data_IF_060086990592
#
_entry.id   IF_060086990592
#
_cell.length_a   1.000
_cell.length_b   1.000
_cell.length_c   1.000
_cell.angle_alpha   90.00
_cell.angle_beta   90.00
_cell.angle_gamma   90.00
#
_symmetry.space_group_name_H-M   'P 1'
#
loop_
_entity.id
_entity.type
_entity.pdbx_description
1 polymer ?
#
# COMPACT_ATOMS: atom_id res chain seq x y z
N UNK A 1 -15.78 -21.65 5.65
CA UNK A 1 -14.41 -21.53 5.11
C UNK A 1 -13.57 -20.75 6.46
N UNK A 2 -12.32 -21.73 6.68
CA UNK A 2 -11.54 -21.00 8.23
C UNK A 2 -10.36 -19.77 7.39
N UNK A 3 -10.16 -18.73 8.19
CA UNK A 3 -9.28 -17.89 7.43
C UNK A 3 -8.07 -17.54 8.41
N UNK A 4 -6.52 -17.65 8.61
CA UNK A 4 -5.85 -17.23 8.84
C UNK A 4 -6.15 -16.16 10.22
N UNK A 5 -5.42 -15.96 11.03
CA UNK A 5 -5.42 -15.14 12.18
C UNK A 5 -5.61 -13.70 11.97
N UNK A 6 -3.95 -13.27 11.06
CA UNK A 6 -3.49 -12.69 10.27
C UNK A 6 -4.57 -11.58 9.58
N UNK A 7 -5.35 -12.83 8.58
CA UNK A 7 -6.60 -12.60 7.66
C UNK A 7 -7.54 -11.56 8.43
N UNK A 8 -8.25 -12.15 9.59
CA UNK A 8 -9.23 -11.70 10.26
C UNK A 8 -8.54 -10.48 10.73
N UNK A 9 -7.36 -10.20 11.57
CA UNK A 9 -7.05 -8.73 11.83
C UNK A 9 -7.05 -7.97 11.21
N UNK A 10 -6.32 -7.91 9.48
CA UNK A 10 -6.41 -7.50 8.66
C UNK A 10 -7.95 -7.28 7.89
N UNK A 11 -8.37 -7.99 7.79
CA UNK A 11 -10.16 -7.76 7.75
C UNK A 11 -10.69 -6.36 8.80
N UNK A 12 -10.57 -6.27 10.10
CA UNK A 12 -10.82 -5.65 10.90
C UNK A 12 -10.23 -4.61 10.96
N UNK A 13 -9.17 -4.73 10.41
CA UNK A 13 -8.13 -3.41 9.78
C UNK A 13 -8.85 -2.23 9.12
N UNK A 14 -9.16 -3.30 7.96
CA UNK A 14 -10.08 -2.53 6.42
C UNK A 14 -11.43 -2.06 7.39
N UNK A 15 -12.29 -2.47 7.89
CA UNK A 15 -13.18 -1.76 8.72
C UNK A 15 -13.21 -0.81 9.52
N UNK A 16 -12.17 -0.79 10.44
CA UNK A 16 -12.44 0.30 11.52
C UNK A 16 -10.78 1.06 11.44
N UNK A 17 -9.95 0.99 10.51
CA UNK A 17 -8.98 1.69 10.42
C UNK A 17 -8.90 2.48 8.79
N UNK A 18 -9.48 2.76 7.97
CA UNK A 18 -9.63 3.19 6.70
C UNK A 18 -9.77 4.57 6.65
N UNK A 19 -8.90 5.45 6.08
CA UNK A 19 -8.66 6.60 6.12
C UNK A 19 -9.98 7.34 5.51
N UNK A 20 -10.87 8.09 6.14
CA UNK A 20 -12.10 9.29 5.95
C UNK A 20 -13.70 7.85 5.85
N UNK A 21 -13.16 6.45 6.32
CA UNK A 21 -14.39 5.65 6.03
C UNK A 21 -14.66 5.34 7.67
N UNK A 22 -16.17 5.22 7.50
CA UNK A 22 -16.56 5.04 8.99
C UNK A 22 -17.01 3.02 8.91
N UNK A 23 -16.89 2.08 9.53
CA UNK A 23 -17.62 1.05 9.81
C UNK A 23 -19.15 0.83 9.40
N UNK A 24 -20.10 2.20 9.77
CA UNK A 24 -21.15 2.32 9.03
C UNK A 24 -21.33 2.56 7.57
N UNK A 25 -20.20 3.48 6.87
CA UNK A 25 -20.53 3.61 5.77
C UNK A 25 -20.21 1.96 4.78
N UNK A 26 -19.29 1.39 5.85
CA UNK A 26 -18.74 0.05 4.79
C UNK A 26 -20.13 -0.89 5.22
N UNK A 27 -21.03 -1.12 6.29
CA UNK A 27 -22.14 -1.42 6.17
C UNK A 27 -23.10 -1.29 5.12
N UNK A 28 -23.15 0.47 4.76
CA UNK A 28 -24.44 1.02 3.89
C UNK A 28 -23.71 0.82 2.63
N UNK A 29 -22.89 0.37 2.24
CA UNK A 29 -22.01 -0.18 0.53
C UNK A 29 -22.45 -1.66 0.71
N UNK A 30 -22.27 -2.35 1.48
CA UNK A 30 -22.64 -3.71 1.87
C UNK A 30 -24.22 -3.94 1.43
N UNK A 31 -24.73 -3.28 2.21
CA UNK A 31 -26.34 -3.49 2.20
C UNK A 31 -26.60 -4.50 3.55
N UNK A 32 -25.88 -4.57 4.20
CA UNK A 32 -25.84 -5.34 5.56
C UNK A 32 -25.84 -4.21 7.07
N UNK A 33 -26.18 -4.86 8.10
CA UNK A 33 -26.19 -4.21 9.04
C UNK A 33 -24.65 -3.95 9.91
N UNK A 34 -25.26 -2.45 10.58
CA UNK A 34 -23.95 -2.08 11.04
C UNK A 34 -23.28 -3.04 11.97
N UNK A 35 -23.97 -3.71 12.65
CA UNK A 35 -23.35 -4.66 13.61
C UNK A 35 -22.69 -5.90 12.95
N UNK A 36 -23.09 -6.18 11.56
CA UNK A 36 -22.83 -7.57 11.14
C UNK A 36 -21.46 -7.02 10.21
N UNK A 37 -20.94 -5.19 9.67
CA UNK A 37 -19.91 -5.01 9.04
C UNK A 37 -18.88 -5.04 10.30
N UNK A 38 -19.38 -5.11 11.82
CA UNK A 38 -18.36 -4.75 12.73
C UNK A 38 -17.71 -5.88 13.17
N UNK A 39 -18.61 -6.64 12.94
CA UNK A 39 -18.31 -8.49 13.25
C UNK A 39 -17.81 -9.18 12.73
N UNK A 40 -17.39 -8.72 11.63
CA UNK A 40 -16.31 -9.32 9.94
C UNK A 40 -15.44 -8.97 10.34
N UNK A 41 -14.77 -10.20 10.89
CA UNK A 41 -12.89 -10.30 11.02
C UNK A 41 -12.76 -10.02 12.36
N UNK A 42 -13.65 -9.62 12.49
CA UNK A 42 -13.64 -10.37 14.65
C UNK A 42 -12.98 -11.48 15.14
N UNK A 43 -11.47 -11.46 15.99
CA UNK A 43 -10.91 -12.69 15.83
C UNK A 43 -11.55 -13.67 17.09
N UNK A 44 -12.51 -12.92 17.96
CA UNK A 44 -13.47 -13.38 19.09
C UNK A 44 -14.60 -13.84 18.76
N UNK A 45 -15.25 -13.91 17.24
CA UNK A 45 -16.34 -14.06 16.96
C UNK A 45 -16.51 -14.72 15.54
N UNK A 46 -16.24 -16.37 15.41
CA UNK A 46 -15.87 -17.18 14.26
C UNK A 46 -16.60 -17.49 13.12
N UNK A 47 -18.09 -16.58 13.55
CA UNK A 47 -19.44 -17.01 12.74
C UNK A 47 -19.76 -16.17 11.82
N UNK A 48 -18.71 -14.81 11.61
CA UNK A 48 -19.17 -13.69 10.89
C UNK A 48 -17.86 -13.23 9.83
N UNK A 49 -18.02 -14.09 8.80
CA UNK A 49 -17.03 -13.52 7.64
C UNK A 49 -17.66 -13.01 6.26
N UNK A 50 -17.39 -12.31 5.58
CA UNK A 50 -17.71 -11.89 4.59
C UNK A 50 -17.79 -12.90 2.98
N UNK A 51 -18.59 -12.61 2.53
CA UNK A 51 -18.73 -13.35 1.06
C UNK A 51 -17.29 -12.85 0.30
N UNK A 52 -16.88 -13.75 -0.90
CA UNK A 52 -15.66 -12.47 -1.63
C UNK A 52 -16.54 -11.37 -2.38
N UNK A 53 -18.00 -11.93 -2.43
CA UNK A 53 -18.41 -10.59 -3.37
C UNK A 53 -18.05 -9.08 -2.37
N UNK A 54 -19.06 -9.59 -0.92
CA UNK A 54 -18.44 -8.37 -0.20
C UNK A 54 -17.11 -8.02 0.54
N UNK A 55 -16.15 -8.85 0.36
CA UNK A 55 -14.80 -8.80 0.61
C UNK A 55 -14.26 -7.26 -0.27
N UNK A 56 -14.68 -7.35 -1.92
CA UNK A 56 -14.33 -7.03 -3.39
C UNK A 56 -14.52 -5.76 -2.79
N UNK A 57 -16.17 -5.50 -2.65
CA UNK A 57 -16.87 -4.01 -2.53
C UNK A 57 -15.94 -3.45 -1.35
N UNK A 58 -15.64 -3.78 0.07
CA UNK A 58 -15.24 -3.46 1.01
C UNK A 58 -13.48 -2.69 0.21
N UNK A 59 -12.83 -3.58 -0.32
CA UNK A 59 -11.64 -3.53 -0.74
C UNK A 59 -11.86 -2.09 -1.57
N UNK A 60 -12.21 -2.40 -2.89
CA UNK A 60 -12.53 -0.95 -3.53
C UNK A 60 -13.33 0.05 -2.79
N UNK A 61 -13.94 0.11 -1.96
CA UNK A 61 -14.92 1.24 -1.29
C UNK A 61 -13.71 2.04 -0.35
N UNK A 62 -13.00 0.90 0.37
CA UNK A 62 -11.75 1.76 1.60
C UNK A 62 -10.70 1.85 0.81
N UNK A 63 -10.02 1.35 -0.47
CA UNK A 63 -8.94 1.05 -0.74
C UNK A 63 -7.59 1.19 0.19
N UNK A 64 -8.14 0.08 1.29
CA UNK A 64 -7.32 -0.05 2.04
C UNK A 64 -6.81 -1.92 1.77
N UNK A 65 -5.16 -2.04 1.64
CA UNK A 65 -5.22 -3.07 0.36
C UNK A 65 -4.49 -3.82 1.61
N UNK A 66 -4.91 -3.90 3.22
CA UNK A 66 -4.42 -4.78 4.11
C UNK A 66 -4.37 -6.41 4.30
N UNK A 67 -5.72 -6.47 3.75
CA UNK A 67 -5.60 -8.08 3.60
C UNK A 67 -4.74 -8.97 2.29
N UNK A 68 -4.73 -7.85 0.97
CA UNK A 68 -4.07 -8.14 0.39
C UNK A 68 -2.44 -7.93 0.44
N UNK A 69 -1.49 -7.19 1.22
CA UNK A 69 -0.42 -7.60 2.09
C UNK A 69 -0.08 -8.88 2.80
N UNK A 70 -1.42 -9.17 3.38
CA UNK A 70 -1.37 -10.47 4.35
C UNK A 70 -1.10 -11.22 3.33
N UNK A 71 -2.21 -11.64 2.63
CA UNK A 71 -1.79 -12.36 1.48
C UNK A 71 -0.52 -12.99 0.91
N UNK A 72 -0.08 -11.79 0.02
CA UNK A 72 0.84 -11.57 -0.54
C UNK A 72 2.07 -12.24 0.32
N UNK A 73 2.11 -11.52 1.52
CA UNK A 73 3.45 -11.99 2.55
C UNK A 73 3.17 -13.86 2.75
N UNK A 74 1.87 -14.44 3.44
CA UNK A 74 1.63 -15.68 2.93
C UNK A 74 2.34 -17.12 2.05
N UNK A 75 2.16 -16.01 0.80
CA UNK A 75 2.51 -16.49 0.03
C UNK A 75 4.32 -16.41 -0.42
N UNK A 76 4.71 -15.70 -0.06
CA UNK A 76 6.52 -15.23 0.03
C UNK A 76 6.45 -13.91 -0.88
N UNK A 77 5.66 -13.67 -1.35
CA UNK A 77 5.36 -12.29 -1.80
C UNK A 77 5.22 -11.04 -1.20
N UNK A 78 6.00 -10.03 -2.05
CA UNK A 78 5.48 -8.17 -1.37
C UNK A 78 4.23 -7.88 -2.20
N UNK A 79 3.54 -7.31 -1.91
CA UNK A 79 2.69 -6.30 -2.54
C UNK A 79 3.50 -5.04 -2.76
N UNK A 80 3.58 -4.48 -3.82
CA UNK A 80 4.26 -3.29 -4.09
C UNK A 80 3.27 -2.08 -4.50
N UNK A 81 3.18 -0.77 -4.24
CA UNK A 81 1.49 -0.40 -4.56
C UNK A 81 2.56 0.64 -5.31
N UNK A 82 1.41 0.74 -6.60
CA UNK A 82 1.96 1.22 -8.34
C UNK A 82 1.27 2.41 -8.26
N UNK A 83 2.31 3.24 -8.45
CA UNK A 83 1.84 4.87 -8.04
C UNK A 83 1.00 5.35 -9.48
N UNK A 84 -0.05 6.39 -8.80
CA UNK A 84 -0.66 6.83 -10.17
C UNK A 84 -1.90 6.24 -10.39
N UNK A 85 -2.87 6.08 -9.45
CA UNK A 85 -4.17 5.56 -9.84
C UNK A 85 -5.50 6.38 -9.77
N UNK A 86 -5.02 7.35 -8.58
CA UNK A 86 -5.87 8.54 -8.18
C UNK A 86 -5.57 10.00 -7.48
N UNK A 87 -3.84 10.02 -7.95
CA UNK A 87 -2.99 11.08 -7.00
C UNK A 87 -3.11 11.49 -5.81
N UNK A 88 -3.53 10.27 -4.97
CA UNK A 88 -3.86 10.44 -3.64
C UNK A 88 -2.17 9.52 -3.03
N UNK A 89 -1.84 10.13 -2.32
CA UNK A 89 -0.58 10.00 -1.70
C UNK A 89 -0.76 8.88 -0.62
N UNK A 90 -0.44 7.55 -1.15
CA UNK A 90 -0.19 6.43 -0.36
C UNK A 90 1.39 6.60 0.71
N UNK A 91 0.82 6.80 1.97
CA UNK A 91 2.29 6.70 2.81
C UNK A 91 3.17 5.35 2.58
N UNK A 92 4.10 5.54 1.20
CA UNK A 92 4.95 4.35 1.78
C UNK A 92 6.15 3.89 2.96
N UNK A 93 6.37 2.81 3.29
CA UNK A 93 7.09 2.88 4.26
C UNK A 93 8.18 2.93 4.01
N UNK A 94 9.86 3.01 4.85
CA UNK A 94 10.88 3.30 4.06
C UNK A 94 11.36 2.21 3.28
N UNK A 95 10.65 0.92 3.55
CA UNK A 95 11.21 -0.28 2.36
C UNK A 95 10.54 -0.21 1.41
N UNK A 96 9.31 0.16 1.47
CA UNK A 96 8.33 0.24 -0.16
C UNK A 96 8.94 1.47 -0.58
N UNK A 97 9.40 2.41 -0.09
CA UNK A 97 9.94 3.67 -0.90
C UNK A 97 11.47 3.19 -1.51
N UNK A 98 12.22 2.53 -0.64
CA UNK A 98 13.63 2.06 -1.25
C UNK A 98 13.20 1.37 -2.33
N UNK A 99 12.70 0.13 -2.32
CA UNK A 99 11.97 -0.86 -3.18
C UNK A 99 11.75 0.16 -4.82
N UNK A 100 10.96 0.99 -4.36
CA UNK A 100 10.31 2.28 -5.59
C UNK A 100 11.09 2.54 -6.17
N UNK A 101 12.73 3.18 -5.24
CA UNK A 101 13.53 3.85 -6.03
C UNK A 101 14.36 2.84 -6.87
N UNK A 102 14.69 1.41 -6.31
CA UNK A 102 15.66 0.93 -6.65
C UNK A 102 14.74 0.04 -8.65
N UNK A 103 13.53 0.24 -8.55
CA UNK A 103 12.97 -0.32 -9.88
C UNK A 103 13.26 0.97 -10.66
N UNK A 104 13.08 2.21 -10.11
CA UNK A 104 13.28 3.54 -11.24
C UNK A 104 14.36 3.54 -11.95
N UNK A 105 15.69 3.17 -10.50
CA UNK A 105 17.24 2.91 -11.10
C UNK A 105 17.43 1.97 -12.25
N UNK A 106 16.48 0.66 -11.95
CA UNK A 106 16.52 -0.44 -12.75
C UNK A 106 16.00 -0.10 -14.33
N UNK A 107 14.94 0.47 -14.52
CA UNK A 107 14.67 1.26 -15.54
C UNK A 107 15.48 2.57 -16.31
N UNK A 108 15.95 3.37 -15.65
CA UNK A 108 16.67 3.65 -16.57
C UNK A 108 18.26 3.48 -16.86
N UNK A 109 18.48 1.86 -16.15
CA UNK A 109 19.81 1.29 -16.34
C UNK A 109 19.27 0.54 -17.79
N UNK A 110 18.26 0.18 -17.83
CA UNK A 110 17.65 -0.20 -18.85
C UNK A 110 17.84 0.51 -20.50
N UNK A 111 17.25 1.49 -20.35
CA UNK A 111 17.51 2.69 -21.02
C UNK A 111 18.67 3.10 -21.49
N UNK A 112 19.83 3.08 -20.55
CA UNK A 112 21.18 3.57 -20.99
C UNK A 112 21.69 1.73 -21.94
N UNK A 113 21.41 1.26 -21.70
CA UNK A 113 21.83 -0.20 -22.31
C UNK A 113 21.40 -0.11 -23.85
N UNK A 114 19.80 0.28 -24.06
CA UNK A 114 19.35 0.07 -25.08
C UNK A 114 19.90 0.91 -25.86
N UNK A 115 20.09 2.02 -25.70
CA UNK A 115 20.88 3.41 -26.42
C UNK A 115 22.35 3.07 -26.87
N UNK A 116 23.06 2.47 -25.99
CA UNK A 116 24.25 1.67 -26.06
C UNK A 116 24.32 0.42 -27.09
N UNK A 117 23.34 -0.13 -27.43
CA UNK A 117 22.98 -1.34 -28.40
C UNK A 117 22.59 -0.58 -29.46
N UNK A 118 22.17 0.61 -29.62
CA UNK A 118 21.73 1.05 -30.99
C UNK A 118 22.70 2.17 -31.62
N UNK A 119 22.82 2.62 -30.69
CA UNK A 119 24.33 3.57 -30.89
C UNK A 119 23.64 5.21 -30.71
N UNK A 120 22.03 5.21 -30.86
CA UNK A 120 21.34 6.40 -31.07
C UNK A 120 20.59 6.66 -29.93
N UNK A 121 20.37 7.61 -29.47
CA UNK A 121 19.48 8.40 -28.57
C UNK A 121 18.19 9.01 -29.36
N UNK A 122 17.21 8.54 -29.57
CA UNK A 122 16.22 9.53 -30.21
C UNK A 122 15.34 10.70 -28.79
N UNK A 123 14.69 11.61 -29.84
CA UNK A 123 14.38 12.41 -28.51
C UNK A 123 13.10 11.89 -27.85
N UNK A 124 12.28 10.42 -28.37
CA UNK A 124 11.47 10.02 -27.54
C UNK A 124 11.38 9.06 -26.33
N UNK A 125 13.29 8.29 -26.85
CA UNK A 125 13.88 8.01 -25.69
C UNK A 125 14.64 9.52 -24.57
N UNK A 126 14.54 10.34 -25.13
CA UNK A 126 15.26 11.07 -23.95
C UNK A 126 14.04 12.12 -23.09
N UNK A 127 12.33 11.45 -23.97
CA UNK A 127 11.70 12.06 -23.16
C UNK A 127 10.77 10.79 -22.54
N UNK A 128 11.24 10.04 -22.56
CA UNK A 128 11.27 8.85 -21.70
C UNK A 128 12.45 8.43 -20.64
N UNK A 129 13.13 8.46 -20.42
CA UNK A 129 14.48 9.15 -19.59
C UNK A 129 14.14 10.12 -19.14
N UNK A 130 13.93 10.48 -19.11
CA UNK A 130 13.14 12.52 -18.11
C UNK A 130 12.27 12.02 -17.49
N UNK A 131 11.07 11.56 -17.70
CA UNK A 131 9.57 11.12 -16.89
C UNK A 131 10.19 9.53 -16.12
N UNK A 132 11.10 8.93 -16.18
CA UNK A 132 11.90 8.06 -15.35
C UNK A 132 12.41 8.86 -14.37
N UNK A 133 13.09 9.96 -14.55
CA UNK A 133 13.94 10.81 -13.87
C UNK A 133 13.26 11.65 -13.27
N UNK A 134 11.99 11.84 -13.59
CA UNK A 134 10.85 12.37 -12.80
C UNK A 134 10.76 11.47 -11.25
N UNK A 135 10.21 9.98 -11.65
CA UNK A 135 9.72 9.10 -11.26
C UNK A 135 10.76 8.88 -9.86
N UNK A 136 12.05 8.70 -10.37
CA UNK A 136 12.96 8.54 -9.39
C UNK A 136 13.58 9.57 -8.11
N UNK A 137 12.98 11.28 -8.64
CA UNK A 137 12.56 12.13 -7.68
C UNK A 137 11.63 12.03 -6.89
N UNK A 138 10.54 11.77 -7.56
CA UNK A 138 9.21 12.07 -6.89
C UNK A 138 9.70 10.59 -5.46
N UNK A 139 10.15 9.48 -6.06
CA UNK A 139 10.63 8.31 -5.18
C UNK A 139 11.32 8.34 -4.02
N UNK A 140 12.47 9.25 -4.23
CA UNK A 140 13.82 10.13 -3.07
C UNK A 140 12.84 10.61 -2.18
N UNK A 141 12.11 11.39 -2.90
CA UNK A 141 10.99 12.59 -2.08
C UNK A 141 10.61 12.07 -0.63
N UNK A 142 10.17 10.66 -1.42
CA UNK A 142 8.52 9.95 -0.39
C UNK A 142 9.72 9.62 0.20
N UNK A 143 10.78 8.63 -0.04
CA UNK A 143 11.82 8.14 0.94
C UNK A 143 12.47 8.85 1.96
N UNK A 144 12.73 9.86 1.86
CA UNK A 144 13.11 10.94 2.69
C UNK A 144 11.57 11.11 3.42
N UNK A 145 10.59 11.84 3.34
CA UNK A 145 9.26 12.04 4.31
C UNK A 145 8.92 10.88 5.46
N UNK A 146 8.88 9.35 4.24
CA UNK A 146 8.91 8.36 5.53
C UNK A 146 10.23 8.20 6.29
N UNK A 147 11.51 8.62 6.11
CA UNK A 147 12.59 8.31 7.01
C UNK A 147 12.35 9.42 8.22
N UNK A 148 11.95 10.56 7.36
CA UNK A 148 11.83 11.31 9.05
C UNK A 148 10.43 11.06 9.66
N UNK A 149 9.58 10.46 9.42
CA UNK A 149 8.35 10.13 10.28
C UNK A 149 8.48 9.13 11.15
N UNK A 150 9.08 7.73 10.52
CA UNK A 150 10.04 6.79 11.28
C UNK A 150 10.83 7.69 12.57
N UNK A 151 12.04 8.76 11.99
CA UNK A 151 12.66 8.79 12.90
C UNK A 151 12.11 9.83 14.05
N UNK A 152 10.81 10.89 13.59
CA UNK A 152 10.31 11.46 14.60
C UNK A 152 9.30 10.50 15.48
N UNK A 153 8.72 9.22 14.96
CA UNK A 153 8.36 8.35 16.15
C UNK A 153 9.46 8.12 17.09
N UNK A 154 10.21 7.39 16.68
CA UNK A 154 11.46 6.72 17.78
C UNK A 154 11.84 7.90 18.41
N UNK A 155 12.13 9.24 18.14
CA UNK A 155 12.60 9.86 19.18
C UNK A 155 11.25 10.42 20.22
N UNK A 156 10.01 10.61 19.74
CA UNK A 156 8.81 10.61 20.45
C UNK A 156 8.82 9.35 21.74
N UNK A 157 9.02 8.02 21.40
CA UNK A 157 8.91 6.85 22.25
C UNK A 157 9.88 7.25 22.99
N UNK A 158 11.32 7.71 22.45
CA UNK A 158 12.89 7.96 23.59
C UNK A 158 12.13 9.21 24.72
N UNK A 159 11.13 9.83 24.40
CA UNK A 159 10.81 10.61 25.52
C UNK A 159 10.31 10.47 26.32
N UNK A 160 8.96 9.12 25.53
CA UNK A 160 7.97 8.80 26.46
C UNK A 160 8.81 7.83 27.52
N UNK A 161 9.75 7.33 27.42
CA UNK A 161 10.64 6.30 28.12
C UNK A 161 11.58 6.45 29.38
N UNK A 162 11.51 7.82 28.97
CA UNK A 162 12.34 9.08 29.90
C UNK A 162 11.36 9.51 30.99
N UNK A 163 10.26 9.40 30.79
CA UNK A 163 8.69 10.57 32.07
C UNK A 163 8.43 8.98 32.89
#
# INVERSE_FOLDING_TARGET
MKISQETKTALHKMIHQSAGVTPKDVADVLGVSHKTALNYGNPNMDQHLPSLKAFEAMLIYTQNPANLKVWAHMLGMVLVPVNNIDGKEHQLSVLESLLGMNIGNGAANRQVLNALEDGVVTPAEMDETDHILEEIEQKIQSLRKAMKGECAKYLSALQIEKA
#
